data_IF_448226584860
#
_entry.id   IF_448226584860
#
_cell.length_a   1.000
_cell.length_b   1.000
_cell.length_c   1.000
_cell.angle_alpha   90.00
_cell.angle_beta   90.00
_cell.angle_gamma   90.00
#
_symmetry.space_group_name_H-M   'P 1'
#
loop_
_entity.id
_entity.type
_entity.pdbx_description
1 polymer ?
#
# COMPACT_ATOMS: atom_id res chain seq x y z
N UNK A 1 31.97 -69.80 29.91
CA UNK A 1 31.00 -68.97 29.04
C UNK A 1 31.77 -67.85 27.83
N UNK A 2 31.71 -68.66 26.93
CA UNK A 2 32.36 -67.90 25.69
C UNK A 2 31.83 -66.96 25.01
N UNK A 3 32.65 -66.07 24.47
CA UNK A 3 32.41 -65.26 23.15
C UNK A 3 33.34 -64.13 23.35
N UNK A 4 34.93 -64.51 23.07
CA UNK A 4 35.44 -63.94 21.48
C UNK A 4 35.82 -62.19 21.88
N UNK A 5 37.14 -62.11 21.59
CA UNK A 5 38.33 -62.09 20.95
C UNK A 5 38.65 -61.55 20.16
N UNK A 6 40.03 -60.76 20.19
CA UNK A 6 40.82 -60.52 18.80
C UNK A 6 40.56 -59.52 17.74
N UNK A 7 41.85 -57.85 17.92
CA UNK A 7 43.09 -58.02 17.45
C UNK A 7 42.88 -57.58 15.96
N UNK A 8 43.68 -56.83 15.88
CA UNK A 8 44.79 -56.42 14.29
C UNK A 8 43.86 -55.54 13.45
N UNK A 9 44.65 -54.49 12.76
CA UNK A 9 45.69 -54.70 11.87
C UNK A 9 46.23 -53.14 11.62
N UNK A 10 47.33 -52.89 11.27
CA UNK A 10 48.56 -52.41 10.61
C UNK A 10 48.10 -50.90 10.35
N UNK A 11 49.20 -49.97 9.79
CA UNK A 11 49.92 -49.71 9.84
C UNK A 11 50.82 -49.50 8.52
N UNK A 12 50.93 -48.46 7.57
CA UNK A 12 52.57 -48.51 6.41
C UNK A 12 52.43 -47.11 6.87
N UNK A 13 54.13 -46.87 7.49
CA UNK A 13 54.96 -46.04 7.62
C UNK A 13 56.05 -45.99 6.50
N UNK A 14 56.48 -44.98 6.04
CA UNK A 14 57.89 -44.94 4.97
C UNK A 14 57.53 -43.43 5.21
N UNK A 15 59.03 -43.21 6.48
CA UNK A 15 60.31 -42.99 6.27
C UNK A 15 61.07 -42.82 4.76
N UNK A 16 61.05 -40.81 4.71
CA UNK A 16 62.74 -40.74 4.23
C UNK A 16 62.74 -39.74 5.12
N UNK A 17 63.83 -39.96 5.64
CA UNK A 17 64.81 -39.06 6.17
C UNK A 17 65.81 -38.75 5.31
N UNK A 18 65.79 -37.43 4.82
CA UNK A 18 66.90 -36.82 4.43
C UNK A 18 67.54 -35.58 5.04
N UNK A 19 68.87 -35.79 6.07
CA UNK A 19 69.03 -34.45 6.68
C UNK A 19 70.09 -34.22 5.11
N UNK A 20 70.24 -32.86 5.28
CA UNK A 20 71.58 -31.98 4.08
C UNK A 20 71.01 -30.72 4.13
N UNK A 21 72.03 -29.93 5.06
CA UNK A 21 72.60 -28.72 4.38
C UNK A 21 71.80 -27.31 3.98
N UNK A 22 71.56 -26.38 4.31
CA UNK A 22 72.86 -25.59 4.29
C UNK A 22 71.80 -23.42 3.95
N UNK A 23 71.86 -23.13 5.47
CA UNK A 23 72.10 -21.64 5.14
C UNK A 23 71.21 -20.93 5.68
N UNK A 24 70.58 -20.24 6.77
CA UNK A 24 70.48 -19.07 7.43
C UNK A 24 68.77 -18.29 7.12
N UNK A 25 68.69 -17.31 7.91
CA UNK A 25 68.68 -16.51 9.46
C UNK A 25 67.40 -16.56 9.96
N UNK A 26 67.98 -16.36 11.28
CA UNK A 26 66.93 -15.06 12.20
C UNK A 26 65.58 -15.26 12.18
N UNK A 27 64.95 -15.74 13.28
CA UNK A 27 63.70 -15.35 14.23
C UNK A 27 62.74 -13.92 13.12
N UNK A 28 61.53 -14.84 13.25
CA UNK A 28 60.71 -14.05 12.81
C UNK A 28 59.49 -13.66 14.12
N UNK A 29 59.30 -12.77 14.26
CA UNK A 29 58.21 -12.00 15.42
C UNK A 29 56.79 -12.19 15.00
N UNK A 30 56.09 -13.21 16.12
CA UNK A 30 54.83 -14.01 15.84
C UNK A 30 53.71 -12.89 15.02
N UNK A 31 53.09 -13.85 14.16
CA UNK A 31 52.45 -13.36 13.04
C UNK A 31 51.52 -12.32 13.56
N UNK A 32 51.15 -11.23 13.67
CA UNK A 32 49.21 -10.37 14.30
C UNK A 32 48.94 -11.10 13.26
N UNK A 33 47.78 -11.61 14.02
CA UNK A 33 46.31 -12.29 13.94
C UNK A 33 45.87 -10.89 13.37
N UNK A 34 45.32 -11.02 11.95
CA UNK A 34 44.74 -10.53 10.72
C UNK A 34 43.29 -10.43 11.43
N UNK A 35 42.89 -9.30 12.46
CA UNK A 35 42.06 -8.91 12.55
C UNK A 35 41.02 -8.19 11.43
N UNK A 36 39.92 -9.75 11.28
CA UNK A 36 39.02 -9.26 10.56
C UNK A 36 38.35 -7.68 10.11
N UNK A 37 38.88 -6.90 9.30
CA UNK A 37 38.50 -5.48 9.50
C UNK A 37 36.68 -5.84 9.29
N UNK A 38 36.25 -5.26 10.06
CA UNK A 38 34.51 -5.24 9.57
C UNK A 38 34.61 -3.67 9.01
N UNK A 39 34.03 -4.02 7.76
CA UNK A 39 34.06 -2.52 7.20
C UNK A 39 32.71 -2.06 7.57
N UNK A 40 33.36 -0.87 7.86
CA UNK A 40 32.08 0.30 8.53
C UNK A 40 31.02 0.59 7.36
N UNK A 41 29.89 -0.23 7.37
CA UNK A 41 29.02 -0.29 6.21
C UNK A 41 28.50 1.39 6.95
N UNK A 42 28.54 2.62 5.77
CA UNK A 42 27.50 3.64 6.49
C UNK A 42 26.38 3.84 6.14
N UNK A 43 25.41 4.44 6.55
CA UNK A 43 24.05 4.85 7.07
C UNK A 43 23.35 4.78 5.56
N UNK A 44 23.67 5.66 4.46
CA UNK A 44 23.60 5.92 2.65
C UNK A 44 24.07 4.90 2.53
N UNK A 45 24.95 3.66 2.56
CA UNK A 45 25.17 2.53 1.68
C UNK A 45 24.13 1.61 2.07
N UNK A 46 23.87 1.45 3.32
CA UNK A 46 22.68 0.83 4.08
C UNK A 46 21.55 1.32 3.16
N UNK A 47 20.71 2.54 2.85
CA UNK A 47 19.95 3.32 2.43
C UNK A 47 19.93 3.10 1.53
N UNK A 48 21.04 3.04 0.22
CA UNK A 48 20.84 2.35 -1.19
C UNK A 48 20.80 1.09 -1.11
N UNK A 49 20.80 0.23 -0.75
CA UNK A 49 20.34 -1.53 -0.56
C UNK A 49 19.29 -1.19 -0.72
N UNK A 50 18.43 -0.80 0.53
CA UNK A 50 17.26 -0.68 0.51
C UNK A 50 16.63 -0.61 -0.35
N UNK A 51 16.97 0.94 -1.14
CA UNK A 51 16.07 1.48 -2.08
C UNK A 51 15.56 1.10 -3.51
N UNK A 52 16.68 0.06 -4.13
CA UNK A 52 16.63 -0.39 -5.05
C UNK A 52 14.96 -1.14 -5.11
N UNK A 53 14.27 -0.98 -6.53
CA UNK A 53 12.93 -1.89 -6.98
C UNK A 53 12.02 -1.07 -5.61
N UNK A 54 12.10 -0.08 -5.04
CA UNK A 54 11.50 0.79 -4.41
C UNK A 54 10.92 1.79 -4.81
N UNK A 55 9.41 2.10 -4.17
CA UNK A 55 8.90 3.18 -4.58
C UNK A 55 8.64 4.28 -3.27
N UNK A 56 8.32 5.41 -3.46
CA UNK A 56 7.91 6.44 -2.55
C UNK A 56 6.86 6.98 -3.56
N UNK A 57 5.74 7.61 -2.68
CA UNK A 57 4.34 7.89 -2.83
C UNK A 57 4.31 8.98 -2.65
N UNK A 58 3.64 10.20 -3.56
CA UNK A 58 3.57 11.41 -2.38
C UNK A 58 2.22 12.21 -3.30
N UNK A 59 1.16 12.23 -2.54
CA UNK A 59 0.48 12.80 -2.83
C UNK A 59 0.17 14.13 -1.94
N UNK A 60 -0.17 14.88 -2.99
CA UNK A 60 -0.41 16.14 -2.78
C UNK A 60 -2.06 17.15 -2.45
N UNK A 61 -2.84 15.81 -3.05
CA UNK A 61 -4.07 16.80 -2.42
C UNK A 61 -5.03 15.17 -2.76
N UNK A 62 -6.12 15.09 -2.30
CA UNK A 62 -6.30 13.79 -2.25
C UNK A 62 -7.61 13.20 -3.03
N UNK A 63 -7.26 14.33 -4.82
CA UNK A 63 -7.93 13.73 -5.73
C UNK A 63 -6.79 13.65 -6.83
N UNK A 64 -5.64 13.23 -6.17
CA UNK A 64 -4.64 13.53 -7.39
C UNK A 64 -4.27 11.88 -6.94
N UNK A 65 -3.73 11.05 -7.78
CA UNK A 65 -2.53 9.78 -8.12
C UNK A 65 -1.64 10.04 -7.55
N UNK A 66 -1.09 11.30 -7.24
CA UNK A 66 0.51 11.90 -7.11
C UNK A 66 1.22 11.53 -7.38
N UNK A 67 2.27 11.74 -6.86
CA UNK A 67 3.90 11.51 -7.93
C UNK A 67 4.71 9.88 -7.00
N UNK A 68 4.98 9.50 -8.10
CA UNK A 68 5.70 7.95 -7.52
C UNK A 68 7.11 8.04 -8.12
N UNK A 69 8.09 7.85 -7.30
CA UNK A 69 9.39 7.71 -7.40
C UNK A 69 9.81 6.51 -7.39
N UNK A 70 10.47 5.94 -8.64
CA UNK A 70 10.73 4.71 -8.32
C UNK A 70 12.38 4.64 -8.61
N UNK A 71 12.97 3.87 -7.37
CA UNK A 71 14.57 3.57 -7.49
C UNK A 71 14.84 2.69 -8.50
N UNK A 72 15.61 3.16 -9.26
CA UNK A 72 15.97 1.57 -9.81
C UNK A 72 17.59 1.94 -9.72
N UNK A 73 18.62 0.81 -9.85
CA UNK A 73 19.99 0.66 -10.03
C UNK A 73 21.25 1.73 -10.39
N UNK A 74 20.39 2.10 -11.72
CA UNK A 74 21.25 3.59 -12.48
C UNK A 74 20.27 4.72 -12.55
N UNK A 75 18.84 4.91 -12.32
CA UNK A 75 17.74 5.38 -12.72
C UNK A 75 17.17 5.47 -11.54
N UNK A 76 16.31 7.35 -11.60
CA UNK A 76 15.12 7.08 -10.97
C UNK A 76 13.88 7.80 -12.02
N UNK A 77 13.10 6.81 -11.92
CA UNK A 77 12.05 7.47 -12.67
C UNK A 77 11.17 7.74 -11.95
N UNK A 78 10.75 9.26 -12.25
CA UNK A 78 9.64 9.52 -11.62
C UNK A 78 7.84 9.53 -12.59
N UNK A 79 7.00 9.24 -12.02
CA UNK A 79 5.76 8.41 -12.11
C UNK A 79 4.70 9.89 -11.71
N UNK A 80 4.16 10.41 -12.77
CA UNK A 80 3.61 11.53 -11.93
C UNK A 80 1.92 11.36 -13.33
N UNK A 81 0.76 11.46 -12.71
CA UNK A 81 -0.47 10.99 -13.91
C UNK A 81 -0.06 10.15 -15.12
N UNK A 82 -0.22 10.92 -16.16
CA UNK A 82 0.20 10.63 -17.44
C UNK A 82 1.70 10.52 -17.90
N UNK A 83 2.61 10.74 -17.37
CA UNK A 83 4.08 11.41 -17.52
C UNK A 83 4.55 10.66 -16.87
N UNK A 84 6.22 10.01 -17.63
CA UNK A 84 7.25 9.18 -16.99
C UNK A 84 8.45 10.14 -17.21
N UNK A 85 9.24 10.35 -16.45
CA UNK A 85 10.45 11.12 -16.30
C UNK A 85 11.57 10.13 -15.93
N UNK A 86 12.26 9.53 -17.15
CA UNK A 86 13.72 9.33 -16.12
C UNK A 86 14.77 9.99 -15.71
N UNK A 87 15.00 10.02 -14.71
CA UNK A 87 16.49 10.78 -14.52
C UNK A 87 18.17 9.72 -14.59
N UNK A 88 19.04 9.33 -14.97
CA UNK A 88 19.80 8.99 -14.84
C UNK A 88 20.79 9.44 -13.45
N UNK A 89 21.22 8.41 -12.76
CA UNK A 89 22.36 9.08 -11.83
C UNK A 89 23.67 9.18 -12.86
N UNK A 90 24.06 10.28 -12.56
CA UNK A 90 25.72 10.45 -13.14
C UNK A 90 26.61 10.24 -11.98
N UNK A 91 26.48 10.57 -10.79
CA UNK A 91 27.28 10.06 -9.54
C UNK A 91 26.67 9.83 -8.17
N UNK A 92 26.95 9.74 -7.54
CA UNK A 92 26.36 9.58 -5.93
C UNK A 92 27.07 9.10 -5.17
N UNK A 93 26.97 9.87 -3.63
CA UNK A 93 27.57 9.93 -2.24
C UNK A 93 27.18 8.86 -1.31
N UNK A 94 27.61 8.31 -1.04
CA UNK A 94 26.83 8.00 0.23
C UNK A 94 27.61 8.19 1.54
N UNK A 95 27.02 8.94 2.19
CA UNK A 95 27.89 9.16 4.12
C UNK A 95 26.58 8.72 4.92
N UNK A 96 26.37 9.55 5.97
CA UNK A 96 25.18 9.61 6.62
C UNK A 96 24.26 9.88 5.95
N UNK A 97 24.06 10.56 4.90
CA UNK A 97 22.85 10.41 3.80
C UNK A 97 23.05 9.90 2.22
N UNK A 98 22.24 10.13 1.54
CA UNK A 98 22.51 9.25 -0.27
C UNK A 98 22.18 10.68 -0.94
N UNK A 99 23.00 11.08 -1.54
CA UNK A 99 23.05 11.99 -2.41
C UNK A 99 23.32 11.84 -3.89
N UNK A 100 22.23 12.05 -4.77
CA UNK A 100 22.41 11.45 -6.47
C UNK A 100 22.47 12.87 -6.69
N UNK A 101 23.08 12.69 -8.36
CA UNK A 101 23.65 13.95 -9.19
C UNK A 101 23.21 12.94 -10.41
N UNK A 102 21.73 14.05 -11.19
CA UNK A 102 21.18 13.29 -11.69
C UNK A 102 20.83 14.63 -13.01
N UNK A 103 20.65 13.32 -14.01
CA UNK A 103 20.87 14.33 -15.31
C UNK A 103 19.51 13.73 -16.00
N UNK A 104 18.50 14.70 -16.96
CA UNK A 104 17.22 14.16 -17.51
C UNK A 104 17.27 15.29 -18.86
N UNK A 105 16.53 14.80 -19.95
CA UNK A 105 15.74 15.73 -20.67
C UNK A 105 15.10 16.34 -20.76
N UNK A 106 15.00 17.81 -20.91
CA UNK A 106 13.87 18.65 -20.90
C UNK A 106 12.55 18.07 -21.63
N UNK A 107 11.21 18.23 -20.84
CA UNK A 107 10.25 17.69 -21.39
C UNK A 107 9.76 18.78 -22.69
N UNK A 108 9.77 18.46 -23.55
CA UNK A 108 9.65 19.48 -25.31
C UNK A 108 10.74 20.35 -25.56
N UNK A 109 11.60 19.64 -24.98
CA UNK A 109 12.91 20.33 -25.99
C UNK A 109 14.62 18.69 -25.27
N UNK A 110 14.25 17.83 -26.22
CA UNK A 110 14.66 16.73 -25.65
C UNK A 110 16.62 17.13 -26.06
N UNK A 111 16.92 18.19 -27.05
CA UNK A 111 18.12 18.45 -26.98
C UNK A 111 19.03 18.90 -25.20
N UNK A 112 17.88 19.37 -24.71
CA UNK A 112 18.19 20.38 -23.30
C UNK A 112 18.29 19.24 -22.45
N UNK A 113 19.99 19.31 -21.68
CA UNK A 113 19.84 18.56 -20.14
C UNK A 113 19.89 19.11 -19.23
N UNK A 114 19.09 18.85 -18.48
CA UNK A 114 18.38 19.17 -17.07
C UNK A 114 19.02 18.58 -15.75
N UNK A 115 20.15 19.26 -15.21
CA UNK A 115 21.18 18.22 -14.13
C UNK A 115 20.17 18.82 -12.51
N UNK A 116 20.27 17.89 -11.67
CA UNK A 116 19.30 18.05 -10.56
C UNK A 116 19.89 17.16 -9.79
N UNK A 117 19.94 17.29 -8.13
CA UNK A 117 20.63 17.03 -7.06
C UNK A 117 19.32 16.29 -6.27
N UNK A 118 19.72 14.69 -6.04
CA UNK A 118 18.46 14.28 -5.32
C UNK A 118 19.37 14.04 -3.51
N UNK A 119 19.12 14.37 -2.52
CA UNK A 119 19.40 14.12 -1.12
C UNK A 119 17.96 13.62 -0.33
N UNK A 120 18.55 12.23 0.41
CA UNK A 120 17.97 11.49 0.77
C UNK A 120 18.55 11.42 1.92
N UNK A 121 17.92 11.50 3.31
CA UNK A 121 18.31 11.20 4.49
C UNK A 121 17.33 10.04 5.78
N UNK A 122 17.69 9.17 6.06
CA UNK A 122 16.98 8.40 7.09
C UNK A 122 16.53 9.01 8.49
N UNK A 123 15.49 8.96 8.97
CA UNK A 123 15.52 9.28 10.21
C UNK A 123 16.16 8.04 11.01
N UNK A 124 15.12 8.09 12.58
CA UNK A 124 15.52 6.75 13.39
C UNK A 124 14.31 5.86 13.12
N UNK A 125 13.22 6.44 13.02
CA UNK A 125 11.67 5.64 12.83
C UNK A 125 11.99 4.96 11.51
N UNK A 126 12.85 4.96 10.64
CA UNK A 126 13.35 4.41 9.37
C UNK A 126 12.31 5.56 8.14
N UNK A 127 11.88 6.50 8.53
CA UNK A 127 10.89 7.30 7.45
C UNK A 127 11.97 7.99 6.67
N UNK A 128 11.83 8.36 5.93
CA UNK A 128 12.91 9.04 4.82
C UNK A 128 12.30 10.91 5.04
N UNK A 129 13.47 11.59 4.49
CA UNK A 129 13.39 13.05 4.17
C UNK A 129 13.62 13.20 3.08
N UNK A 130 13.62 13.69 1.80
CA UNK A 130 13.87 14.09 0.41
C UNK A 130 13.89 15.47 0.40
N UNK A 131 15.17 15.92 -0.41
CA UNK A 131 15.43 17.33 -1.16
C UNK A 131 15.78 17.33 -2.38
N UNK A 132 14.95 17.82 -3.20
CA UNK A 132 14.80 18.03 -4.97
C UNK A 132 15.61 19.39 -5.39
N UNK A 133 16.67 19.59 -5.35
CA UNK A 133 17.83 20.65 -6.01
C UNK A 133 17.85 20.39 -7.09
N UNK A 134 17.21 21.72 -7.91
CA UNK A 134 17.25 22.27 -9.56
C UNK A 134 18.77 23.16 -9.41
N UNK A 135 19.07 23.25 -10.54
CA UNK A 135 20.50 24.65 -11.23
C UNK A 135 20.10 26.04 -10.27
N UNK A 136 18.59 26.33 -10.12
CA UNK A 136 18.15 27.63 -9.64
C UNK A 136 17.84 27.31 -8.13
N UNK A 137 18.30 26.74 -7.56
CA UNK A 137 17.91 26.02 -5.74
C UNK A 137 17.06 24.92 -5.19
N UNK A 138 16.58 25.02 -4.57
CA UNK A 138 15.53 24.23 -3.90
C UNK A 138 14.61 23.97 -4.91
N UNK A 139 14.19 22.58 -5.48
CA UNK A 139 12.99 22.57 -5.93
C UNK A 139 11.61 22.41 -5.08
N UNK A 140 12.00 21.52 -4.17
CA UNK A 140 10.78 21.27 -2.96
C UNK A 140 11.26 20.00 -2.32
N UNK A 141 11.02 20.32 -0.91
CA UNK A 141 11.39 19.38 0.23
C UNK A 141 10.11 18.57 1.11
N UNK A 142 10.51 17.40 1.04
CA UNK A 142 9.21 16.46 1.91
C UNK A 142 9.56 15.40 3.25
N UNK A 143 9.17 15.13 3.95
CA UNK A 143 9.90 14.97 5.22
C UNK A 143 8.74 13.72 5.52
N UNK A 144 9.45 12.70 6.61
CA UNK A 144 8.80 11.40 6.84
C UNK A 144 7.69 10.78 5.92
N UNK A 145 8.45 10.54 4.40
CA UNK A 145 8.43 9.57 3.95
C UNK A 145 8.24 8.46 3.89
N UNK A 146 7.87 7.23 3.35
CA UNK A 146 7.57 5.94 3.67
C UNK A 146 8.57 5.63 2.29
N UNK A 147 9.14 4.29 2.38
CA UNK A 147 9.11 3.29 1.63
C UNK A 147 9.01 2.65 1.36
N UNK A 148 7.64 2.12 -0.04
CA UNK A 148 6.83 1.05 0.11
C UNK A 148 7.33 0.19 -0.96
N UNK A 149 6.97 -0.92 -0.59
CA UNK A 149 6.58 -2.45 -1.94
C UNK A 149 5.72 -1.85 -2.65
N UNK A 150 5.75 -3.03 -3.70
CA UNK A 150 4.93 -2.49 -4.93
C UNK A 150 3.60 -2.82 -4.34
N UNK A 151 3.20 -3.86 -3.66
CA UNK A 151 1.45 -3.83 -2.74
C UNK A 151 1.53 -2.53 -1.91
N UNK A 152 2.18 -1.99 -1.30
CA UNK A 152 2.14 -0.84 -0.33
C UNK A 152 1.92 0.47 -1.15
N UNK A 153 2.31 0.52 -2.30
CA UNK A 153 2.04 1.48 -3.27
C UNK A 153 1.34 1.48 -3.88
N UNK A 154 0.54 0.59 -4.67
CA UNK A 154 -0.86 0.30 -5.57
C UNK A 154 -1.84 0.47 -4.40
N UNK A 155 -1.77 0.11 -3.16
CA UNK A 155 -3.01 0.23 -2.17
C UNK A 155 -2.98 1.64 -1.80
N UNK A 156 -1.47 2.68 -1.97
CA UNK A 156 -1.41 3.82 -1.75
C UNK A 156 -2.42 4.61 -3.03
N UNK A 157 -1.89 3.94 -3.72
CA UNK A 157 -2.67 4.66 -5.59
C UNK A 157 -3.99 4.83 -5.52
N UNK A 158 -4.44 3.39 -5.16
CA UNK A 158 -5.72 3.43 -5.22
C UNK A 158 -6.94 4.14 -3.67
N UNK A 159 -6.12 4.19 -2.78
CA UNK A 159 -7.27 4.81 -1.59
C UNK A 159 -6.92 6.17 -2.11
N UNK A 160 -5.92 6.43 -2.40
CA UNK A 160 -5.71 8.32 -2.63
C UNK A 160 -6.99 8.61 -4.00
N UNK A 161 -6.74 7.81 -5.12
CA UNK A 161 -7.60 8.03 -6.51
C UNK A 161 -8.45 6.68 -6.58
N UNK A 162 -9.31 6.50 -5.84
CA UNK A 162 -10.54 5.25 -6.22
C UNK A 162 -10.50 4.71 -7.76
N UNK A 163 -10.77 6.19 -8.32
CA UNK A 163 -11.13 6.23 -9.54
C UNK A 163 -10.24 5.88 -10.76
N UNK A 164 -8.87 5.71 -10.53
CA UNK A 164 -7.89 5.35 -11.83
C UNK A 164 -8.45 4.17 -12.28
N UNK A 165 -8.18 4.82 -13.68
CA UNK A 165 -8.30 4.18 -14.65
C UNK A 165 -6.62 3.45 -15.35
N UNK A 166 -5.85 2.42 -14.71
CA UNK A 166 -5.23 1.75 -15.61
C UNK A 166 -4.77 1.96 -16.84
N UNK A 167 -4.40 3.01 -17.29
CA UNK A 167 -4.57 3.58 -18.80
C UNK A 167 -2.72 3.53 -19.10
N UNK A 168 -2.08 3.35 -18.09
CA UNK A 168 -0.30 3.10 -18.54
C UNK A 168 0.24 1.64 -18.05
N UNK A 169 0.67 1.03 -19.02
CA UNK A 169 1.39 -0.12 -18.22
C UNK A 169 2.53 0.14 -17.58
N UNK A 170 1.94 -0.03 -16.13
CA UNK A 170 2.44 -0.15 -14.86
C UNK A 170 3.45 -1.24 -14.47
N UNK A 171 3.42 -2.67 -15.75
CA UNK A 171 4.10 -3.53 -15.59
C UNK A 171 5.95 -3.34 -15.43
N UNK A 172 6.43 -2.66 -16.27
CA UNK A 172 7.53 -1.98 -16.60
C UNK A 172 8.29 -1.66 -14.82
N UNK A 173 7.39 -1.24 -14.22
CA UNK A 173 8.00 -0.62 -12.81
C UNK A 173 7.50 -1.55 -11.99
N UNK A 174 7.36 -2.67 -12.17
CA UNK A 174 6.97 -4.15 -11.12
C UNK A 174 5.59 -3.38 -10.39
N UNK A 175 4.52 -2.78 -10.83
CA UNK A 175 3.15 -2.25 -10.40
C UNK A 175 2.07 -3.30 -11.25
N UNK A 176 1.72 -4.27 -10.94
CA UNK A 176 1.35 -5.15 -11.86
C UNK A 176 -0.28 -5.08 -11.95
N UNK A 177 -1.31 -5.23 -12.98
CA UNK A 177 -2.65 -5.37 -12.45
C UNK A 177 -3.43 -6.25 -11.68
N UNK A 178 -2.29 -7.84 -11.69
CA UNK A 178 -2.96 -8.35 -10.05
C UNK A 178 -3.14 -7.29 -9.10
N UNK A 179 -2.01 -6.70 -9.04
CA UNK A 179 -1.64 -6.16 -7.75
C UNK A 179 -2.95 -4.97 -7.69
N UNK A 180 -3.24 -4.06 -8.60
CA UNK A 180 -4.13 -2.97 -8.94
C UNK A 180 -5.52 -4.15 -8.09
N UNK A 181 -5.76 -4.70 -9.22
CA UNK A 181 -7.18 -5.91 -8.48
C UNK A 181 -7.10 -6.12 -7.16
N UNK A 182 -6.30 -6.35 -6.83
CA UNK A 182 -6.29 -7.15 -5.44
C UNK A 182 -6.57 -5.73 -4.35
N UNK A 183 -5.91 -4.60 -4.58
CA UNK A 183 -5.51 -3.39 -3.96
C UNK A 183 -7.23 -2.71 -4.11
N UNK A 184 -8.30 -3.01 -5.26
CA UNK A 184 -9.67 -2.18 -5.24
C UNK A 184 -10.60 -3.23 -5.02
N UNK A 185 -10.32 -4.81 -4.47
CA UNK A 185 -11.15 -5.41 -4.14
C UNK A 185 -11.16 -5.32 -2.78
N UNK A 186 -9.72 -4.84 -1.81
CA UNK A 186 -9.10 -4.93 -0.69
C UNK A 186 -10.07 -3.50 -0.30
N UNK A 187 -10.20 -2.37 -0.83
CA UNK A 187 -10.92 -1.24 -0.80
C UNK A 187 -12.29 -1.27 -0.56
N UNK A 188 -13.06 -2.14 -1.54
CA UNK A 188 -14.24 -2.71 -1.86
C UNK A 188 -14.70 -3.10 -0.23
N UNK A 189 -13.76 -4.33 0.11
CA UNK A 189 -14.10 -5.04 1.02
C UNK A 189 -14.17 -4.09 2.19
N UNK A 190 -13.01 -3.06 2.53
CA UNK A 190 -13.44 -2.66 3.49
C UNK A 190 -14.86 -1.15 3.69
N UNK A 191 -15.16 -0.98 2.34
CA UNK A 191 -16.20 0.19 2.18
C UNK A 191 -17.24 -0.87 2.97
N UNK A 192 -17.74 -2.11 2.45
CA UNK A 192 -18.55 -2.48 2.56
C UNK A 192 -18.44 -3.44 3.72
N UNK A 193 -17.27 -3.20 5.14
CA UNK A 193 -16.91 -3.62 6.33
C UNK A 193 -17.38 -2.72 7.17
N UNK A 194 -17.51 -1.11 6.51
CA UNK A 194 -18.02 0.23 7.29
C UNK A 194 -19.09 -0.15 6.75
N UNK A 195 -20.33 -0.55 6.54
CA UNK A 195 -21.69 -0.37 5.96
C UNK A 195 -22.40 -1.81 6.96
N UNK A 196 -23.67 -1.05 7.53
CA UNK A 196 -24.11 -2.13 8.39
C UNK A 196 -24.81 -3.02 7.26
N UNK A 197 -25.13 -4.06 8.48
CA UNK A 197 -25.67 -5.19 7.25
C UNK A 197 -27.31 -4.85 7.58
N UNK A 198 -27.53 -6.12 6.00
CA UNK A 198 -28.99 -6.38 6.46
C UNK A 198 -29.93 -6.41 6.90
N UNK A 199 -29.49 -7.17 7.59
CA UNK A 199 -29.79 -7.96 9.25
C UNK A 199 -30.07 -6.79 9.89
N UNK A 200 -28.95 -5.58 10.49
CA UNK A 200 -29.11 -5.22 11.20
C UNK A 200 -29.80 -3.76 11.03
N UNK A 201 -29.98 -3.30 9.30
CA UNK A 201 -30.83 -2.73 9.15
C UNK A 201 -32.25 -2.43 9.33
N UNK A 202 -32.48 -4.07 8.90
CA UNK A 202 -33.83 -3.97 9.24
C UNK A 202 -34.73 -3.90 10.83
N UNK A 203 -33.94 -4.42 11.91
CA UNK A 203 -34.02 -4.27 13.16
C UNK A 203 -33.94 -2.92 13.54
N UNK A 204 -32.87 -2.27 13.32
CA UNK A 204 -32.78 -0.77 13.52
C UNK A 204 -34.47 -0.08 12.70
N UNK A 205 -34.46 -0.59 11.75
CA UNK A 205 -36.03 -0.08 10.99
C UNK A 205 -37.00 -0.41 12.36
N UNK A 206 -37.14 -1.77 12.31
CA UNK A 206 -38.28 -2.00 13.39
C UNK A 206 -38.25 -1.68 14.50
N UNK A 207 -37.00 -1.35 15.37
CA UNK A 207 -37.34 -0.53 16.64
C UNK A 207 -37.94 0.65 16.40
N UNK A 208 -37.71 1.78 15.59
CA UNK A 208 -37.91 3.00 15.41
C UNK A 208 -39.40 3.47 15.20
N UNK A 209 -39.59 2.14 13.93
CA UNK A 209 -41.10 2.36 14.26
C UNK A 209 -42.70 1.17 14.87
N UNK A 210 -42.16 0.53 16.13
CA UNK A 210 -42.45 -0.43 16.74
C UNK A 210 -43.73 0.08 17.51
N UNK A 211 -43.67 0.92 17.89
CA UNK A 211 -44.89 2.04 18.18
C UNK A 211 -46.07 1.96 17.68
N UNK A 212 -46.06 2.02 16.02
CA UNK A 212 -46.72 2.90 15.42
C UNK A 212 -46.99 1.99 14.32
N UNK A 213 -46.37 1.30 14.48
CA UNK A 213 -46.32 -0.39 13.00
C UNK A 213 -46.06 -1.23 13.47
N UNK A 214 -47.16 -2.25 13.17
CA UNK A 214 -46.34 -3.74 13.10
C UNK A 214 -45.30 -4.29 12.56
N UNK A 215 -44.16 -4.41 13.29
CA UNK A 215 -42.60 -4.85 13.24
C UNK A 215 -42.44 -5.93 12.46
N UNK A 216 -43.71 -6.74 12.71
CA UNK A 216 -43.48 -8.11 12.30
C UNK A 216 -43.87 -8.50 10.66
N UNK A 217 -44.61 -7.35 10.41
CA UNK A 217 -45.11 -7.31 9.13
C UNK A 217 -43.77 -6.34 8.06
N UNK A 218 -42.42 -6.14 8.72
CA UNK A 218 -41.52 -5.59 7.74
C UNK A 218 -40.36 -6.26 7.54
N UNK A 219 -40.31 -6.51 6.16
CA UNK A 219 -39.20 -6.88 5.66
C UNK A 219 -38.52 -5.99 4.85
N UNK A 220 -37.31 -6.89 4.45
CA UNK A 220 -35.87 -6.58 3.56
C UNK A 220 -36.73 -6.81 2.37
N UNK A 221 -36.08 -5.47 1.36
CA UNK A 221 -36.68 -6.07 0.10
C UNK A 221 -35.96 -6.78 -0.53
N UNK A 222 -36.63 -7.38 -1.47
CA UNK A 222 -35.93 -8.33 -2.77
C UNK A 222 -35.86 -8.20 -3.88
N UNK A 223 -35.35 -7.58 -5.22
CA UNK A 223 -34.54 -7.61 -6.15
C UNK A 223 -35.47 -7.80 -7.14
N UNK A 224 -36.41 -8.77 -6.67
CA UNK A 224 -37.69 -9.09 -7.31
C UNK A 224 -38.73 -8.62 -6.66
N UNK A 225 -40.05 -8.36 -7.93
CA UNK A 225 -41.00 -7.34 -7.68
C UNK A 225 -41.34 -5.96 -7.36
N UNK A 226 -39.97 -5.51 -7.66
CA UNK A 226 -40.14 -3.70 -8.22
C UNK A 226 -39.96 -3.35 -6.32
N UNK A 227 -39.42 -4.22 -5.13
CA UNK A 227 -39.38 -4.16 -4.00
C UNK A 227 -37.46 -4.09 -3.88
N UNK A 228 -36.97 -2.93 -4.00
CA UNK A 228 -35.44 -2.95 -4.19
C UNK A 228 -34.92 -3.09 -3.03
N UNK A 229 -33.91 -4.13 -3.18
CA UNK A 229 -32.65 -4.01 -1.88
C UNK A 229 -32.10 -3.11 -1.59
N UNK A 230 -31.22 -2.79 -2.50
CA UNK A 230 -30.28 -1.74 -2.41
C UNK A 230 -31.30 -0.27 -3.18
N UNK A 231 -30.75 1.04 -2.60
CA UNK A 231 -31.66 2.06 -3.08
C UNK A 231 -30.32 3.22 -2.96
N UNK A 232 -30.16 4.11 -4.33
CA UNK A 232 -28.87 4.70 -4.46
C UNK A 232 -29.70 6.51 -4.87
N UNK A 233 -29.42 7.06 -3.65
CA UNK A 233 -30.35 7.87 -3.29
C UNK A 233 -29.36 9.26 -3.58
N UNK A 234 -28.88 10.55 -4.03
CA UNK A 234 -28.00 11.25 -3.86
C UNK A 234 -26.57 10.68 -3.48
N UNK A 235 -25.92 9.70 -3.89
CA UNK A 235 -24.36 8.94 -4.06
C UNK A 235 -24.46 7.98 -2.79
N UNK A 236 -25.71 8.37 -1.83
CA UNK A 236 -25.52 7.21 -0.59
C UNK A 236 -26.72 6.05 -1.08
N UNK A 237 -26.10 4.62 -0.04
CA UNK A 237 -26.59 3.76 -0.49
C UNK A 237 -28.08 3.42 0.69
N UNK A 238 -28.93 2.71 0.63
CA UNK A 238 -29.80 2.57 1.15
C UNK A 238 -30.72 1.04 1.58
N UNK A 239 -30.67 0.76 2.52
CA UNK A 239 -31.68 -0.77 2.62
C UNK A 239 -33.08 -0.20 2.55
N UNK A 240 -33.55 -0.70 1.73
CA UNK A 240 -35.29 -0.57 1.30
C UNK A 240 -35.90 -1.88 2.43
N UNK A 241 -36.46 -0.75 3.60
CA UNK A 241 -37.22 -1.83 4.33
C UNK A 241 -38.70 -1.79 3.70
N UNK A 242 -39.93 -2.71 3.64
CA UNK A 242 -41.30 -2.67 2.94
C UNK A 242 -42.21 -2.81 4.41
N UNK A 243 -43.08 -2.81 4.40
CA UNK A 243 -44.84 -3.23 5.16
C UNK A 243 -45.41 -3.62 4.56
N UNK A 244 -45.14 -5.27 4.41
CA UNK A 244 -46.36 -6.39 3.82
C UNK A 244 -47.58 -6.41 4.73
N UNK A 245 -48.86 -6.01 4.14
CA UNK A 245 -49.87 -6.66 4.88
C UNK A 245 -50.67 -7.48 3.78
N UNK A 246 -51.08 -8.68 4.61
CA UNK A 246 -51.49 -9.76 4.12
C UNK A 246 -50.58 -10.63 2.49
N UNK A 247 -49.62 -10.54 2.52
CA UNK A 247 -48.54 -10.41 1.28
C UNK A 247 -48.80 -9.70 0.06
N UNK A 248 -49.24 -8.51 0.17
CA UNK A 248 -49.27 -7.41 -0.35
C UNK A 248 -48.10 -6.17 -0.15
N UNK A 249 -47.29 -6.00 -0.68
CA UNK A 249 -46.31 -5.05 -0.41
C UNK A 249 -47.20 -3.53 -0.14
N UNK A 250 -47.18 -2.89 0.79
CA UNK A 250 -47.54 -1.57 0.84
C UNK A 250 -46.84 -0.51 0.24
N UNK A 251 -47.71 0.72 -0.31
CA UNK A 251 -47.11 1.49 -0.41
C UNK A 251 -46.50 2.69 0.30
N UNK A 252 -45.93 1.69 1.68
CA UNK A 252 -45.17 2.27 2.17
C UNK A 252 -43.42 1.37 2.15
N UNK A 253 -42.51 2.29 2.21
CA UNK A 253 -41.34 2.16 2.13
C UNK A 253 -39.98 2.61 3.43
N UNK A 254 -39.63 2.24 4.39
CA UNK A 254 -38.14 2.84 4.60
C UNK A 254 -36.96 2.56 4.19
N UNK A 255 -36.32 3.40 3.93
CA UNK A 255 -34.81 3.27 3.83
C UNK A 255 -33.88 3.65 5.41
N UNK A 256 -32.77 2.78 5.25
CA UNK A 256 -31.75 2.85 6.24
C UNK A 256 -30.46 2.95 5.59
N UNK A 257 -29.94 4.01 5.69
CA UNK A 257 -28.78 4.66 5.17
C UNK A 257 -27.52 3.18 5.43
N UNK A 258 -27.08 3.02 4.88
CA UNK A 258 -26.43 1.33 4.90
C UNK A 258 -24.95 1.97 5.39
N UNK A 259 -24.27 3.09 5.33
CA UNK A 259 -23.55 3.58 6.20
C UNK A 259 -23.50 4.35 7.53
N UNK A 260 -24.51 4.89 7.74
CA UNK A 260 -25.03 5.31 9.26
C UNK A 260 -26.15 4.98 10.35
N UNK A 261 -27.16 3.45 9.74
CA UNK A 261 -27.68 3.13 9.97
C UNK A 261 -29.44 3.83 10.08
N UNK A 262 -29.08 5.33 9.69
CA UNK A 262 -30.06 6.13 10.15
C UNK A 262 -31.54 5.72 8.96
N UNK A 263 -32.42 5.61 9.78
CA UNK A 263 -33.96 5.52 9.19
C UNK A 263 -34.71 6.75 8.33
N UNK A 264 -35.15 6.34 7.49
CA UNK A 264 -35.99 7.39 6.69
C UNK A 264 -36.85 6.65 6.31
N UNK A 265 -38.34 7.57 6.09
CA UNK A 265 -39.41 7.25 5.54
C UNK A 265 -39.48 8.19 3.90
N UNK A 266 -39.90 7.27 3.08
CA UNK A 266 -39.64 7.78 1.56
C UNK A 266 -40.92 7.42 1.04
N UNK A 267 -41.33 8.76 0.58
CA UNK A 267 -43.31 9.07 -0.35
C UNK A 267 -42.52 7.97 -1.06
N UNK A 268 -44.10 7.18 -1.43
CA UNK A 268 -44.18 6.99 -2.94
C UNK A 268 -44.64 8.22 -3.92
N UNK A 269 -44.98 8.97 -3.53
CA UNK A 269 -45.80 10.15 -4.51
C UNK A 269 -43.88 11.11 -5.01
N UNK A 270 -43.01 10.74 -4.25
CA UNK A 270 -41.91 11.33 -4.69
C UNK A 270 -40.15 10.41 -4.17
N UNK A 271 -40.22 9.53 -5.15
CA UNK A 271 -38.74 8.36 -4.82
C UNK A 271 -37.67 9.31 -4.66
N UNK A 272 -37.60 10.57 -4.74
CA UNK A 272 -36.36 11.29 -4.88
C UNK A 272 -36.00 11.84 -2.97
N UNK A 273 -36.97 11.96 -2.30
CA UNK A 273 -37.52 12.45 -1.26
C UNK A 273 -37.17 11.62 0.14
N UNK A 274 -36.43 11.63 1.14
CA UNK A 274 -36.67 11.26 2.40
C UNK A 274 -36.61 11.97 3.35
N UNK A 275 -37.79 11.68 4.24
CA UNK A 275 -37.99 12.37 5.70
C UNK A 275 -37.24 11.57 6.73
N UNK A 276 -36.36 12.20 7.92
CA UNK A 276 -36.13 11.13 8.51
C UNK A 276 -37.52 10.87 9.61
N UNK A 277 -37.30 9.78 9.97
CA UNK A 277 -38.48 8.49 10.33
C UNK A 277 -38.94 9.26 12.05
N UNK A 278 -37.96 9.85 12.56
CA UNK A 278 -38.71 10.64 13.58
C UNK A 278 -39.25 11.61 13.61
N UNK A 279 -38.89 12.86 12.31
CA UNK A 279 -40.69 13.48 11.94
C UNK A 279 -41.51 13.30 11.21
N UNK A 280 -41.84 11.59 10.53
CA UNK A 280 -42.28 11.19 9.86
C UNK A 280 -43.37 10.87 10.94
N UNK A 281 -42.90 10.16 11.84
CA UNK A 281 -43.42 9.78 13.00
C UNK A 281 -44.42 10.52 14.13
N UNK A 282 -44.05 11.75 13.87
CA UNK A 282 -44.94 13.37 14.62
C UNK A 282 -46.33 13.59 14.39
N UNK A 283 -46.84 13.18 12.95
CA UNK A 283 -47.83 12.67 12.20
C UNK A 283 -48.66 12.06 12.70
N UNK A 284 -47.85 10.83 13.52
CA UNK A 284 -49.01 9.63 14.52
C UNK A 284 -49.38 10.19 15.61
N UNK A 285 -48.46 10.78 16.50
CA UNK A 285 -48.54 11.20 17.67
C UNK A 285 -49.97 12.10 17.94
#
# INVERSE_FOLDING_TARGET
MYKKSITLILAIAALILLIGCSKQPQKETPKEEKTKVEKIVKKGDKLEENLNEKYIHIVENQNDTGTIYYFKNNEIILLYGYHADSYKIEDRKSDNNLIYNLSSKEFGNPNNTINSFLHLSQNEDETLNMMWNCENGNCFEKNNLKLLTAEECVQSIVSSYPSYKHDRNWEEFGLTQELFNQAYDEIQEEELSKQITEEEALELCKEKVKDVWDADSLTLGTDDSGLDKVIELNGHKYYGIYYINDGMAGDFRFCVNASTGEVFFQSSADLQSLTAIDEYLQEFN
#
